data_IF_577275292334
#
_entry.id   IF_577275292334
#
_cell.length_a   1.000
_cell.length_b   1.000
_cell.length_c   1.000
_cell.angle_alpha   90.00
_cell.angle_beta   90.00
_cell.angle_gamma   90.00
#
_symmetry.space_group_name_H-M   'P 1'
#
loop_
_entity.id
_entity.type
_entity.pdbx_description
1 polymer ?
#
# COMPACT_ATOMS: atom_id res chain seq x y z
N UNK A 1 47.47 -41.77 32.09
CA UNK A 1 46.50 -40.77 32.71
C UNK A 1 47.09 -39.61 31.97
N UNK A 2 45.86 -39.24 31.26
CA UNK A 2 46.14 -37.37 30.86
C UNK A 2 44.96 -37.11 29.64
N UNK A 3 43.79 -37.01 29.91
CA UNK A 3 42.10 -36.99 29.60
C UNK A 3 42.20 -35.98 28.22
N UNK A 4 41.65 -36.80 27.02
CA UNK A 4 41.28 -36.24 25.89
C UNK A 4 40.15 -34.75 26.08
N UNK A 5 40.69 -33.51 25.68
CA UNK A 5 39.61 -32.56 25.76
C UNK A 5 39.64 -31.95 24.43
N UNK A 6 37.94 -33.19 24.08
CA UNK A 6 37.07 -32.38 23.21
C UNK A 6 36.88 -31.20 22.88
N UNK A 7 36.73 -30.57 22.45
CA UNK A 7 36.22 -28.60 22.28
C UNK A 7 35.28 -28.93 21.38
N UNK A 8 33.60 -29.08 21.79
CA UNK A 8 32.45 -29.20 21.06
C UNK A 8 32.01 -27.55 20.76
N UNK A 9 32.07 -27.50 19.27
CA UNK A 9 31.73 -25.99 18.95
C UNK A 9 30.17 -26.26 18.72
N UNK A 10 29.61 -25.77 19.89
CA UNK A 10 28.57 -25.92 19.57
C UNK A 10 27.78 -24.60 18.63
N UNK A 11 27.51 -25.46 17.09
CA UNK A 11 26.48 -24.12 16.64
C UNK A 11 25.32 -24.03 16.81
N UNK A 12 25.38 -22.30 16.95
CA UNK A 12 23.99 -21.82 17.62
C UNK A 12 23.40 -21.26 16.05
N UNK A 13 22.76 -22.41 15.56
CA UNK A 13 21.27 -21.94 14.66
C UNK A 13 20.84 -20.77 14.86
N UNK A 14 21.19 -19.53 14.57
CA UNK A 14 20.08 -18.63 14.91
C UNK A 14 19.19 -18.84 13.17
N UNK A 15 18.21 -19.36 13.54
CA UNK A 15 17.22 -19.47 12.56
C UNK A 15 16.33 -17.81 12.47
N UNK A 16 16.74 -17.51 11.40
CA UNK A 16 15.77 -16.74 11.12
C UNK A 16 14.65 -16.59 10.68
N UNK A 17 13.32 -16.63 11.64
CA UNK A 17 12.15 -16.75 11.39
C UNK A 17 11.74 -15.59 10.73
N UNK A 18 12.08 -15.61 9.15
CA UNK A 18 11.68 -14.40 8.47
C UNK A 18 10.12 -14.28 8.79
N UNK A 19 9.63 -13.70 8.92
CA UNK A 19 7.86 -13.88 9.36
C UNK A 19 7.10 -13.87 8.02
N UNK A 20 7.01 -14.61 7.50
CA UNK A 20 6.36 -14.64 6.00
C UNK A 20 4.81 -14.29 6.24
N UNK A 21 4.95 -12.77 6.04
CA UNK A 21 3.41 -12.42 5.76
C UNK A 21 2.68 -13.67 5.47
N UNK A 22 1.25 -13.51 5.86
CA UNK A 22 0.39 -14.51 5.74
C UNK A 22 0.32 -14.46 3.92
N UNK A 23 0.00 -15.15 3.06
CA UNK A 23 -0.48 -15.48 1.63
C UNK A 23 -1.91 -14.57 1.51
N UNK A 24 -1.49 -13.67 0.46
CA UNK A 24 -2.20 -12.58 0.30
C UNK A 24 -3.95 -13.40 0.71
N UNK A 25 -4.16 -12.53 1.60
CA UNK A 25 -5.98 -13.11 2.30
C UNK A 25 -6.82 -13.18 1.04
N UNK A 26 -8.09 -14.35 0.86
CA UNK A 26 -8.97 -14.26 0.03
C UNK A 26 -9.57 -12.76 -0.70
N UNK A 27 -9.53 -12.39 -1.58
CA UNK A 27 -10.34 -10.73 -1.51
C UNK A 27 -11.65 -10.81 -0.96
N UNK A 28 -11.80 -10.26 -0.33
CA UNK A 28 -13.02 -9.94 0.74
C UNK A 28 -13.08 -10.40 2.35
N UNK A 29 -12.36 -11.42 2.57
CA UNK A 29 -11.86 -12.01 4.00
C UNK A 29 -11.21 -10.89 4.93
N UNK A 30 -10.32 -10.00 4.29
CA UNK A 30 -9.65 -9.04 5.01
C UNK A 30 -10.60 -8.02 5.15
N UNK A 31 -11.68 -7.45 4.01
CA UNK A 31 -13.02 -6.48 4.25
C UNK A 31 -14.07 -7.09 5.40
N UNK A 32 -14.26 -8.31 5.58
CA UNK A 32 -15.08 -8.99 6.76
C UNK A 32 -14.63 -8.91 8.09
N UNK A 33 -13.04 -9.43 8.15
CA UNK A 33 -12.36 -9.12 9.56
C UNK A 33 -12.51 -7.30 9.62
N UNK A 34 -12.41 -6.40 8.74
CA UNK A 34 -12.13 -4.89 9.29
C UNK A 34 -13.37 -4.87 9.48
N UNK A 35 -15.00 -5.31 9.07
CA UNK A 35 -16.33 -4.53 9.27
C UNK A 35 -16.39 -5.58 10.44
N UNK A 36 -15.98 -6.68 11.17
CA UNK A 36 -16.05 -7.62 12.27
C UNK A 36 -15.34 -6.60 13.51
N UNK A 37 -14.03 -5.40 13.07
CA UNK A 37 -13.07 -4.97 14.11
C UNK A 37 -14.25 -3.70 14.45
N UNK A 38 -14.84 -3.00 13.29
CA UNK A 38 -15.69 -2.13 13.85
C UNK A 38 -16.79 -1.76 14.08
N UNK A 39 -17.47 -2.93 13.88
CA UNK A 39 -18.96 -3.39 14.71
C UNK A 39 -18.39 -3.16 16.27
N UNK A 40 -17.13 -4.61 16.31
CA UNK A 40 -16.45 -4.43 17.88
C UNK A 40 -16.13 -3.35 18.81
N UNK A 41 -15.95 -2.10 17.80
CA UNK A 41 -15.34 -1.01 18.51
C UNK A 41 -16.27 -0.05 18.50
N UNK A 42 -17.27 -0.43 17.76
CA UNK A 42 -18.46 0.81 17.10
C UNK A 42 -19.83 -0.15 17.30
N UNK A 43 -20.57 -0.20 18.19
CA UNK A 43 -21.63 -0.99 18.41
C UNK A 43 -22.73 -0.25 17.61
N UNK A 44 -23.13 0.91 17.57
CA UNK A 44 -24.12 1.72 16.80
C UNK A 44 -23.12 2.55 15.51
N UNK A 45 -22.70 1.88 15.28
CA UNK A 45 -22.12 2.19 13.60
C UNK A 45 -22.62 2.16 12.45
N UNK A 46 -23.83 1.47 12.57
CA UNK A 46 -25.16 1.38 11.35
C UNK A 46 -26.15 2.43 11.87
N UNK A 47 -26.31 2.83 13.12
CA UNK A 47 -27.09 4.59 13.08
C UNK A 47 -26.24 5.78 12.54
N UNK A 48 -24.73 6.01 12.10
CA UNK A 48 -24.36 6.52 11.87
C UNK A 48 -23.87 6.57 10.35
N UNK A 49 -24.12 5.55 10.06
CA UNK A 49 -23.59 5.16 8.73
C UNK A 49 -24.76 5.88 7.76
N UNK A 50 -23.84 6.36 6.43
CA UNK A 50 -24.77 6.97 5.24
C UNK A 50 -25.44 5.79 4.33
N UNK A 51 -26.53 5.74 3.75
CA UNK A 51 -26.92 5.21 2.65
C UNK A 51 -26.26 4.35 1.86
N UNK A 52 -26.30 3.24 1.26
CA UNK A 52 -25.57 3.03 0.04
C UNK A 52 -25.98 3.75 -1.05
N UNK A 53 -24.62 4.36 -1.94
CA UNK A 53 -24.68 5.26 -2.42
C UNK A 53 -24.94 4.54 -4.11
N UNK A 54 -25.57 5.12 -4.67
CA UNK A 54 -26.03 4.81 -6.23
C UNK A 54 -24.24 4.47 -6.94
N UNK A 55 -25.00 3.35 -8.40
CA UNK A 55 -23.66 3.00 -8.86
C UNK A 55 -22.60 4.09 -9.50
N UNK A 56 -23.94 5.23 -10.01
CA UNK A 56 -22.99 6.53 -10.76
C UNK A 56 -22.31 7.32 -9.50
N UNK A 57 -22.85 7.67 -8.16
CA UNK A 57 -22.02 8.18 -7.27
C UNK A 57 -20.68 7.37 -6.77
N UNK A 58 -20.90 6.19 -6.89
CA UNK A 58 -19.56 4.85 -6.39
C UNK A 58 -18.37 4.82 -6.95
N UNK A 59 -18.91 5.16 -8.66
CA UNK A 59 -18.18 5.08 -9.60
C UNK A 59 -17.00 5.99 -9.47
N UNK A 60 -17.59 7.20 -9.47
CA UNK A 60 -17.11 9.23 -9.31
C UNK A 60 -16.20 8.59 -8.20
N UNK A 61 -16.55 8.18 -7.27
CA UNK A 61 -15.79 8.30 -5.53
C UNK A 61 -14.67 7.50 -5.75
N UNK A 62 -14.73 6.62 -6.08
CA UNK A 62 -13.68 5.31 -6.51
C UNK A 62 -12.63 5.81 -7.27
N UNK A 63 -13.19 6.18 -8.43
CA UNK A 63 -12.20 6.67 -9.30
C UNK A 63 -11.51 7.98 -8.86
N UNK A 64 -11.99 8.82 -8.44
CA UNK A 64 -11.05 9.91 -7.34
C UNK A 64 -10.12 9.15 -6.29
N UNK A 65 -10.67 8.75 -5.19
CA UNK A 65 -9.94 8.33 -4.29
C UNK A 65 -8.74 7.21 -4.54
N UNK A 66 -9.15 6.50 -5.62
CA UNK A 66 -8.22 5.15 -6.26
C UNK A 66 -6.81 6.37 -7.10
N UNK A 67 -7.44 6.88 -8.00
CA UNK A 67 -7.10 7.42 -9.28
C UNK A 67 -6.63 8.95 -9.44
N UNK A 68 -7.36 9.83 -8.49
CA UNK A 68 -7.30 11.16 -8.46
C UNK A 68 -7.63 11.66 -10.11
N UNK A 69 -8.78 10.85 -11.03
CA UNK A 69 -8.62 11.09 -12.31
C UNK A 69 -10.42 11.00 -12.12
N UNK A 70 -11.28 11.88 -12.91
CA UNK A 70 -12.82 11.44 -12.76
C UNK A 70 -12.79 10.48 -14.26
N UNK A 71 -13.73 9.58 -13.80
CA UNK A 71 -13.71 8.59 -14.86
C UNK A 71 -14.40 9.19 -16.70
N UNK A 72 -14.12 8.38 -17.62
CA UNK A 72 -14.36 8.74 -18.91
C UNK A 72 -15.85 8.79 -19.23
N UNK A 73 -16.22 9.56 -19.90
CA UNK A 73 -18.10 9.15 -20.59
C UNK A 73 -17.99 7.77 -21.04
N UNK A 74 -17.40 7.49 -21.39
CA UNK A 74 -17.46 6.00 -22.10
C UNK A 74 -17.50 4.76 -21.17
N UNK A 75 -15.88 4.90 -20.31
CA UNK A 75 -16.49 3.88 -18.91
C UNK A 75 -17.52 4.16 -18.27
N UNK A 76 -18.25 5.69 -18.36
CA UNK A 76 -19.34 5.51 -16.85
C UNK A 76 -20.73 5.03 -17.92
N UNK A 77 -20.79 5.20 -18.83
CA UNK A 77 -22.18 4.31 -19.85
C UNK A 77 -21.88 3.05 -19.78
N UNK A 78 -20.84 2.76 -20.18
CA UNK A 78 -20.72 0.94 -19.94
C UNK A 78 -20.71 0.55 -18.57
N UNK A 79 -20.13 0.94 -17.42
CA UNK A 79 -20.44 0.87 -16.02
C UNK A 79 -21.78 0.92 -15.37
N UNK A 80 -22.83 1.89 -16.01
CA UNK A 80 -24.14 2.09 -15.50
C UNK A 80 -24.56 1.07 -16.28
N UNK A 81 -24.45 0.22 -17.82
CA UNK A 81 -25.11 0.00 -18.42
C UNK A 81 -25.38 -1.60 -17.86
N UNK A 82 -23.88 -2.14 -17.40
CA UNK A 82 -23.67 -3.52 -16.36
C UNK A 82 -24.99 -3.58 -15.65
N UNK A 83 -25.46 -4.86 -16.07
CA UNK A 83 -27.00 -5.43 -15.62
C UNK A 83 -26.58 -6.09 -14.29
N UNK A 84 -24.98 -6.70 -14.14
CA UNK A 84 -24.77 -7.52 -13.43
C UNK A 84 -25.24 -6.56 -11.85
N UNK A 85 -25.08 -7.68 -10.42
CA UNK A 85 -25.49 -6.89 -8.98
C UNK A 85 -24.39 -5.99 -9.06
N UNK A 86 -24.12 -4.89 -8.37
CA UNK A 86 -23.51 -4.25 -7.67
C UNK A 86 -22.53 -4.95 -6.72
N UNK A 87 -22.43 -5.72 -6.14
CA UNK A 87 -21.76 -6.82 -5.02
C UNK A 87 -20.69 -7.52 -6.23
N UNK A 88 -21.37 -7.52 -7.61
CA UNK A 88 -19.99 -8.17 -8.51
C UNK A 88 -19.35 -7.49 -9.64
N UNK A 89 -19.88 -6.32 -10.13
CA UNK A 89 -19.41 -5.66 -10.85
C UNK A 89 -18.48 -4.18 -9.93
N UNK A 90 -18.69 -4.11 -8.85
CA UNK A 90 -18.06 -2.91 -8.02
C UNK A 90 -16.69 -3.38 -8.02
N UNK A 91 -16.48 -4.83 -6.89
CA UNK A 91 -14.72 -5.34 -6.88
C UNK A 91 -14.41 -5.25 -8.29
N UNK A 92 -14.90 -5.66 -9.49
CA UNK A 92 -14.23 -5.75 -10.94
C UNK A 92 -13.53 -4.31 -11.24
N UNK A 93 -14.28 -3.24 -10.77
CA UNK A 93 -13.94 -2.00 -10.79
C UNK A 93 -12.64 -1.21 -10.20
N UNK A 94 -13.04 -1.50 -8.95
CA UNK A 94 -11.95 -1.71 -8.16
C UNK A 94 -10.62 -2.17 -9.10
N UNK A 95 -10.74 -3.45 -8.72
CA UNK A 95 -9.84 -4.12 -9.20
C UNK A 95 -8.88 -3.59 -10.82
N UNK A 96 -9.52 -3.46 -11.67
CA UNK A 96 -9.35 -2.64 -12.94
C UNK A 96 -8.43 -1.14 -12.49
N UNK A 97 -9.07 -0.51 -11.41
CA UNK A 97 -8.21 0.67 -11.28
C UNK A 97 -7.28 0.97 -10.39
N UNK A 98 -6.77 0.04 -9.68
CA UNK A 98 -6.30 -0.78 -8.84
C UNK A 98 -4.89 -1.31 -9.34
N UNK A 99 -5.12 -1.76 -10.52
CA UNK A 99 -4.09 -2.33 -11.43
C UNK A 99 -3.68 -1.18 -12.83
N UNK A 100 -4.32 -0.27 -12.39
CA UNK A 100 -3.96 0.97 -13.60
C UNK A 100 -2.59 2.16 -13.21
N UNK A 101 -1.87 2.04 -13.94
CA UNK A 101 -0.63 3.08 -13.90
C UNK A 101 -0.84 4.62 -13.27
N UNK A 102 -2.19 4.69 -13.01
CA UNK A 102 -2.98 6.32 -12.35
C UNK A 102 -3.22 5.50 -10.69
N UNK A 103 -3.42 4.74 -10.70
CA UNK A 103 -3.06 4.38 -9.03
C UNK A 103 -1.51 4.30 -9.20
N UNK A 104 -0.63 3.85 -9.27
CA UNK A 104 0.55 3.89 -8.86
C UNK A 104 1.11 5.37 -8.69
N UNK A 105 0.44 6.29 -10.00
CA UNK A 105 0.50 7.90 -9.39
C UNK A 105 0.23 8.12 -8.25
N UNK A 106 -1.11 8.41 -8.43
CA UNK A 106 -2.26 8.93 -7.27
C UNK A 106 -1.27 8.44 -5.71
N UNK A 107 -0.78 6.93 -5.40
CA UNK A 107 0.40 6.79 -4.25
C UNK A 107 1.31 7.36 -4.06
N UNK A 108 1.82 7.36 -5.50
CA UNK A 108 3.38 8.48 -5.32
C UNK A 108 2.96 9.79 -4.96
N UNK A 109 2.62 9.96 -4.89
CA UNK A 109 1.86 11.78 -4.95
C UNK A 109 1.08 11.99 -3.17
N UNK A 110 0.74 10.74 -2.93
CA UNK A 110 0.12 10.70 -1.53
C UNK A 110 1.31 10.53 -0.69
N UNK A 111 2.48 9.76 -1.68
CA UNK A 111 3.37 9.09 0.17
C UNK A 111 4.51 10.24 -0.35
N UNK A 112 4.42 11.05 -1.22
CA UNK A 112 5.37 12.00 -1.18
C UNK A 112 4.92 13.07 -0.31
N UNK A 113 3.51 13.40 -0.34
CA UNK A 113 2.80 14.46 0.68
C UNK A 113 2.83 13.58 1.89
N UNK A 114 2.93 13.05 2.43
CA UNK A 114 2.46 12.96 4.16
C UNK A 114 3.90 12.51 4.45
N UNK A 115 5.02 11.83 3.75
CA UNK A 115 6.27 11.45 4.27
C UNK A 115 7.01 13.20 4.34
N UNK A 116 6.93 13.58 2.73
CA UNK A 116 7.75 15.13 2.83
C UNK A 116 7.20 16.43 3.20
N UNK A 117 5.92 16.48 3.62
CA UNK A 117 5.26 17.44 3.11
C UNK A 117 5.46 18.55 2.00
N UNK A 118 6.12 19.92 2.82
CA UNK A 118 6.74 20.69 1.46
C UNK A 118 8.19 21.38 1.99
N UNK A 119 8.92 19.99 2.25
CA UNK A 119 10.27 20.17 2.26
C UNK A 119 11.13 20.29 1.20
N UNK A 120 12.61 20.35 1.54
CA UNK A 120 13.32 21.57 0.26
C UNK A 120 13.93 19.84 -0.12
N UNK A 121 14.92 20.04 -1.47
CA UNK A 121 15.03 18.69 -2.24
C UNK A 121 16.67 19.03 -2.20
N UNK A 122 17.09 19.32 -0.96
CA UNK A 122 18.80 19.33 -0.49
C UNK A 122 19.58 18.18 -0.91
N UNK A 123 19.36 17.53 -0.57
CA UNK A 123 20.29 15.82 -0.50
C UNK A 123 20.07 15.08 -1.52
N UNK A 124 18.48 15.28 -1.78
CA UNK A 124 18.17 14.39 -2.71
C UNK A 124 17.21 14.84 -3.81
N UNK A 125 17.51 14.94 -4.94
CA UNK A 125 16.11 15.54 -5.81
C UNK A 125 15.28 14.94 -6.12
N UNK A 126 14.06 15.73 -6.26
CA UNK A 126 12.49 15.75 -6.04
C UNK A 126 12.37 14.61 -6.77
N UNK A 127 13.13 14.50 -8.42
CA UNK A 127 12.64 13.09 -9.15
C UNK A 127 13.35 11.87 -8.73
N UNK A 128 13.90 12.15 -8.69
CA UNK A 128 14.60 10.42 -7.50
C UNK A 128 13.74 10.06 -6.93
N UNK A 129 13.48 10.63 -5.54
CA UNK A 129 12.50 10.31 -4.92
C UNK A 129 11.33 9.94 -5.00
N UNK A 130 10.89 10.20 -5.82
CA UNK A 130 9.43 9.98 -6.55
C UNK A 130 9.22 9.22 -7.75
N UNK A 131 10.30 8.58 -8.14
CA UNK A 131 10.61 7.82 -9.12
C UNK A 131 10.55 6.47 -8.32
N UNK A 132 11.07 6.77 -7.10
CA UNK A 132 11.35 5.35 -6.24
C UNK A 132 9.99 5.31 -5.51
N UNK A 133 9.31 5.88 -5.15
CA UNK A 133 7.61 5.90 -5.15
C UNK A 133 6.85 5.36 -5.09
N UNK A 134 6.54 6.03 -7.05
CA UNK A 134 6.58 5.43 -7.82
C UNK A 134 6.36 3.92 -8.36
N UNK A 135 8.01 3.33 -8.51
CA UNK A 135 8.09 2.29 -8.58
C UNK A 135 7.34 1.33 -7.48
N UNK A 136 7.58 1.43 -6.55
CA UNK A 136 7.46 0.51 -5.07
C UNK A 136 5.45 0.74 -5.06
N UNK A 137 4.64 1.81 -5.21
CA UNK A 137 3.19 2.00 -5.33
C UNK A 137 2.82 1.49 -7.00
N UNK A 138 3.74 1.15 -7.64
CA UNK A 138 3.31 0.31 -9.05
C UNK A 138 3.79 -1.25 -8.66
N UNK A 139 4.62 -1.74 -7.85
CA UNK A 139 4.90 -2.76 -7.63
C UNK A 139 3.59 -3.43 -6.52
N UNK A 140 3.27 -2.49 -5.64
CA UNK A 140 1.97 -3.07 -4.46
C UNK A 140 2.96 -3.38 -3.42
N UNK A 141 4.13 -2.75 -3.34
CA UNK A 141 5.05 -2.78 -2.14
C UNK A 141 4.16 -2.31 -0.59
N UNK A 142 4.52 -3.49 0.18
CA UNK A 142 3.49 -3.31 1.38
C UNK A 142 4.25 -2.29 2.29
N UNK A 143 3.67 -2.00 3.25
CA UNK A 143 4.00 -0.66 4.05
C UNK A 143 5.25 -0.97 4.81
N UNK A 144 5.58 -1.84 5.10
CA UNK A 144 6.46 -2.94 6.37
C UNK A 144 7.45 -2.62 5.09
N UNK A 145 7.57 -3.15 4.25
CA UNK A 145 8.77 -3.17 3.17
C UNK A 145 9.23 -2.11 3.22
N UNK A 146 7.95 -0.76 2.73
CA UNK A 146 8.47 0.74 2.53
C UNK A 146 8.99 1.45 3.31
N UNK A 147 8.38 1.02 5.13
CA UNK A 147 8.72 1.85 6.21
C UNK A 147 10.61 1.67 6.29
N UNK A 148 10.73 0.00 6.10
CA UNK A 148 12.40 -1.30 6.54
C UNK A 148 13.04 0.09 5.42
N UNK A 149 12.97 0.12 4.49
CA UNK A 149 13.79 0.60 2.96
C UNK A 149 14.21 2.27 3.34
N UNK A 150 13.04 2.46 3.98
CA UNK A 150 13.10 4.02 4.14
C UNK A 150 14.06 4.58 5.33
N UNK A 151 13.92 3.66 6.27
CA UNK A 151 14.35 3.94 7.53
C UNK A 151 15.78 2.99 8.10
N UNK A 152 15.74 2.13 7.49
CA UNK A 152 17.11 1.47 7.17
C UNK A 152 18.09 1.76 6.24
N UNK A 153 18.32 2.70 5.26
CA UNK A 153 19.26 3.08 4.13
C UNK A 153 20.09 3.89 4.93
N UNK A 154 20.77 4.45 5.43
CA UNK A 154 21.91 5.31 5.34
C UNK A 154 22.07 5.99 4.74
N UNK A 155 21.93 6.18 3.08
CA UNK A 155 21.98 7.11 1.74
C UNK A 155 23.29 7.06 1.52
N UNK A 156 24.25 6.02 2.11
CA UNK A 156 25.85 6.13 1.10
C UNK A 156 25.87 5.54 -0.04
N UNK A 157 24.85 4.46 -0.46
CA UNK A 157 25.38 4.47 -1.82
C UNK A 157 24.17 5.00 -2.60
N UNK A 158 24.44 5.91 -3.69
CA UNK A 158 23.72 6.61 -4.89
C UNK A 158 22.74 6.30 -5.41
N UNK A 159 22.87 4.41 -5.36
CA UNK A 159 21.77 3.92 -6.15
C UNK A 159 20.65 3.64 -5.17
N UNK A 160 20.70 3.78 -3.52
CA UNK A 160 19.77 3.71 -2.86
C UNK A 160 19.17 4.55 -2.07
N UNK A 161 20.35 5.81 -2.46
CA UNK A 161 19.58 6.81 -1.95
C UNK A 161 18.84 7.87 -1.77
N UNK A 162 18.33 7.91 -2.96
CA UNK A 162 16.31 8.34 -2.87
C UNK A 162 15.66 7.98 -1.61
N UNK A 163 15.65 6.19 -0.90
CA UNK A 163 14.85 5.67 -0.36
C UNK A 163 15.04 6.33 1.00
N UNK A 164 16.13 7.49 1.23
CA UNK A 164 16.61 7.91 2.50
C UNK A 164 16.41 8.91 2.50
N UNK A 165 16.09 9.80 1.48
CA UNK A 165 15.28 11.19 1.36
C UNK A 165 15.09 11.61 2.91
N UNK A 166 13.79 10.60 3.23
CA UNK A 166 12.88 11.60 4.78
C UNK A 166 13.74 11.24 5.55
N UNK A 167 15.11 11.11 6.36
CA UNK A 167 15.63 11.43 6.71
C UNK A 167 16.77 12.75 6.43
N UNK A 168 17.25 12.56 5.17
CA UNK A 168 18.36 13.82 4.92
C UNK A 168 18.09 14.91 3.97
N UNK A 169 16.31 14.97 4.52
CA UNK A 169 15.91 16.21 3.86
C UNK A 169 15.03 16.44 5.13
N UNK A 170 14.78 16.15 6.45
CA UNK A 170 14.26 16.55 7.59
C UNK A 170 14.75 17.05 8.59
#
# INVERSE_FOLDING_TARGET
MRASFRILIVAVGVAQAMSSLPAAEKPGELAKQIDRLIETALPEFESHASPLCSDAEFLRRVTLDLTATIPSSDRTRHFLADSRPSAEKRPDAIQRLLSSPAHGRRMQYLLDWILMERRSSENVASAQWQSYLRKAASENRSWDQLAREILVNGGADAKTRPRARFYLDR
#
